data_IF_023789324104
#
_entry.id   IF_023789324104
#
_cell.length_a   1.000
_cell.length_b   1.000
_cell.length_c   1.000
_cell.angle_alpha   90.00
_cell.angle_beta   90.00
_cell.angle_gamma   90.00
#
_symmetry.space_group_name_H-M   'P 1'
#
loop_
_entity.id
_entity.type
_entity.pdbx_description
1 polymer ?
#
# COMPACT_ATOMS: atom_id res chain seq x y z
N UNK A 1 12.46 5.80 -36.78
CA UNK A 1 12.20 6.41 -35.57
C UNK A 1 11.87 5.95 -34.99
N UNK A 2 12.21 5.54 -35.51
CA UNK A 2 11.27 5.54 -35.04
C UNK A 2 10.89 5.86 -33.82
N UNK A 3 11.38 5.70 -34.55
CA UNK A 3 10.89 6.27 -34.35
C UNK A 3 9.92 6.22 -33.98
N UNK A 4 10.61 6.29 -34.19
CA UNK A 4 9.93 6.21 -33.99
C UNK A 4 9.58 5.78 -33.96
N UNK A 5 9.51 5.98 -34.06
CA UNK A 5 9.12 6.08 -33.05
C UNK A 5 7.91 5.99 -33.33
N UNK A 6 8.43 5.69 -33.27
CA UNK A 6 7.94 5.54 -32.76
C UNK A 6 6.99 5.65 -32.44
N UNK A 7 6.59 4.71 -32.60
CA UNK A 7 6.12 5.66 -32.04
C UNK A 7 5.61 4.86 -31.78
N UNK A 8 5.16 5.28 -32.27
CA UNK A 8 4.60 5.04 -32.12
C UNK A 8 3.25 4.42 -31.22
N UNK A 9 2.93 4.15 -31.76
CA UNK A 9 2.08 3.98 -31.15
C UNK A 9 1.67 3.62 -30.26
N UNK A 10 1.41 3.29 -30.86
CA UNK A 10 0.60 3.57 -29.33
C UNK A 10 0.67 3.40 -28.36
N UNK A 11 0.24 3.59 -28.45
CA UNK A 11 -0.56 3.45 -27.67
C UNK A 11 -1.00 3.52 -26.66
N UNK A 12 -0.90 3.28 -26.78
CA UNK A 12 -1.46 2.68 -25.99
C UNK A 12 -1.19 2.94 -24.88
N UNK A 13 -1.11 3.39 -24.73
CA UNK A 13 -1.37 3.66 -23.48
C UNK A 13 -0.67 3.32 -22.44
N UNK A 14 0.93 2.65 -23.00
CA UNK A 14 2.01 2.16 -22.30
C UNK A 14 2.90 3.61 -21.54
N UNK A 15 2.83 3.29 -20.34
CA UNK A 15 3.84 4.59 -19.83
C UNK A 15 5.24 4.66 -20.42
N UNK A 16 5.98 6.09 -20.86
CA UNK A 16 6.93 5.68 -21.54
C UNK A 16 8.34 5.58 -20.55
N UNK A 17 9.07 4.79 -20.94
CA UNK A 17 10.34 4.25 -20.30
C UNK A 17 11.23 4.54 -19.76
N UNK A 18 11.31 5.03 -18.20
CA UNK A 18 12.75 6.02 -18.27
C UNK A 18 13.87 5.91 -18.87
N UNK A 19 14.45 6.93 -19.48
CA UNK A 19 16.03 6.53 -20.09
C UNK A 19 17.17 7.57 -18.96
N UNK A 20 16.50 8.37 -18.34
CA UNK A 20 17.91 8.75 -17.69
C UNK A 20 17.58 8.36 -16.14
N UNK A 21 18.58 8.53 -15.29
CA UNK A 21 18.75 8.30 -13.75
C UNK A 21 17.44 9.25 -13.18
N UNK A 22 17.35 10.27 -13.53
CA UNK A 22 16.67 11.44 -12.60
C UNK A 22 15.58 10.96 -13.25
N UNK A 23 14.30 10.87 -14.68
CA UNK A 23 13.63 10.11 -14.79
C UNK A 23 13.01 8.86 -14.10
N UNK A 24 13.92 8.06 -13.77
CA UNK A 24 13.45 6.72 -13.30
C UNK A 24 13.48 7.06 -11.66
N UNK A 25 14.37 7.69 -11.05
CA UNK A 25 14.00 8.21 -9.80
C UNK A 25 12.76 8.68 -9.64
N UNK A 26 12.19 10.15 -10.67
CA UNK A 26 10.77 10.42 -10.27
C UNK A 26 9.70 9.29 -10.53
N UNK A 27 10.05 8.67 -11.49
CA UNK A 27 9.16 7.64 -11.66
C UNK A 27 8.56 6.97 -10.90
N UNK A 28 10.02 6.03 -10.53
CA UNK A 28 10.00 5.65 -9.12
C UNK A 28 9.31 6.07 -7.71
N UNK A 29 9.09 7.17 -7.71
CA UNK A 29 8.98 8.09 -6.30
C UNK A 29 7.19 8.48 -6.42
N UNK A 30 6.78 8.50 -7.79
CA UNK A 30 5.19 8.24 -8.13
C UNK A 30 5.02 7.01 -8.21
N UNK A 31 5.13 5.91 -8.30
CA UNK A 31 4.71 4.90 -8.53
C UNK A 31 4.38 4.34 -6.50
N UNK A 32 5.94 4.45 -6.06
CA UNK A 32 5.68 4.42 -4.60
C UNK A 32 4.72 5.39 -4.04
N UNK A 33 4.37 6.69 -4.14
CA UNK A 33 3.74 7.60 -3.59
C UNK A 33 2.09 6.61 -3.99
N UNK A 34 2.04 6.25 -5.21
CA UNK A 34 0.29 5.51 -5.35
C UNK A 34 0.13 4.51 -4.52
N UNK A 35 1.10 3.45 -4.67
CA UNK A 35 0.74 2.24 -4.16
C UNK A 35 0.80 2.32 -2.50
N UNK A 36 1.82 3.13 -2.38
CA UNK A 36 1.92 3.65 -0.65
C UNK A 36 0.24 4.49 -0.07
N UNK A 37 0.06 4.88 -0.61
CA UNK A 37 -1.23 5.79 -0.33
C UNK A 37 -2.54 4.85 -0.60
N UNK A 38 -2.47 4.45 -1.49
CA UNK A 38 -3.29 3.27 -1.51
C UNK A 38 -3.41 1.91 -0.41
N UNK A 39 -2.27 1.74 0.19
CA UNK A 39 -2.12 0.62 1.45
C UNK A 39 -2.40 1.22 2.70
N UNK A 40 -2.16 2.80 2.72
CA UNK A 40 -2.16 3.72 4.03
C UNK A 40 -4.04 3.90 4.11
N UNK A 41 -4.62 4.25 2.92
CA UNK A 41 -5.63 4.58 2.30
C UNK A 41 -6.80 3.61 3.10
N UNK A 42 -6.27 2.34 2.52
CA UNK A 42 -7.63 0.83 2.83
C UNK A 42 -6.84 0.46 4.11
N UNK A 43 -6.05 0.56 5.00
CA UNK A 43 -5.90 -0.01 5.86
C UNK A 43 -6.26 1.40 7.15
N UNK A 44 -6.05 3.04 6.74
CA UNK A 44 -7.11 3.54 7.55
C UNK A 44 -8.78 3.04 7.27
N UNK A 45 -9.11 3.28 6.43
CA UNK A 45 -10.87 3.25 6.09
C UNK A 45 -11.43 1.90 6.84
N UNK A 46 -10.83 0.74 6.53
CA UNK A 46 -11.37 -0.60 6.74
C UNK A 46 -10.60 -1.29 7.90
N UNK A 47 -9.72 -0.46 8.04
CA UNK A 47 -9.18 -1.91 9.62
C UNK A 47 -9.13 -0.80 10.78
N UNK A 48 -8.44 0.54 10.89
CA UNK A 48 -7.92 0.63 11.82
C UNK A 48 -9.81 1.84 12.78
N UNK A 49 -9.56 2.36 11.46
CA UNK A 49 -11.25 3.29 12.04
C UNK A 49 -12.31 2.04 12.14
N UNK A 50 -13.14 1.35 11.47
CA UNK A 50 -13.28 0.39 12.19
C UNK A 50 -12.87 -0.01 13.56
N UNK A 51 -12.06 -0.69 13.43
CA UNK A 51 -11.32 -1.11 14.76
C UNK A 51 -11.51 -0.15 16.02
N UNK A 52 -11.29 1.10 16.23
CA UNK A 52 -11.31 2.03 17.23
C UNK A 52 -13.23 2.27 17.27
N UNK A 53 -13.98 2.27 16.17
CA UNK A 53 -15.35 1.96 16.63
C UNK A 53 -15.70 0.76 17.32
N UNK A 54 -14.78 0.19 17.55
CA UNK A 54 -15.54 -1.40 18.22
C UNK A 54 -16.25 -2.36 17.20
N UNK A 55 -15.96 -2.52 16.13
CA UNK A 55 -16.47 -2.49 15.07
C UNK A 55 -16.65 -4.53 15.16
N UNK A 56 -15.34 -4.28 15.38
CA UNK A 56 -14.47 -5.98 15.33
C UNK A 56 -14.89 -7.06 16.78
N UNK A 57 -15.73 -6.28 17.41
CA UNK A 57 -15.93 -6.90 18.86
C UNK A 57 -17.04 -7.77 18.88
N UNK A 58 -17.20 -8.50 19.54
CA UNK A 58 -18.33 -10.01 19.48
C UNK A 58 -19.28 -9.16 19.99
N UNK A 59 -20.67 -9.40 18.94
CA UNK A 59 -21.52 -8.63 19.46
C UNK A 59 -22.16 -7.38 18.88
N UNK A 60 -21.35 -6.75 17.82
CA UNK A 60 -21.21 -5.33 17.55
C UNK A 60 -21.86 -5.36 15.61
N UNK A 61 -22.68 -4.60 16.01
CA UNK A 61 -23.69 -4.48 14.83
C UNK A 61 -22.99 -4.53 13.09
N UNK A 62 -23.07 -5.36 12.12
CA UNK A 62 -22.29 -5.23 11.11
C UNK A 62 -20.83 -5.62 11.04
N UNK A 63 -20.91 -6.51 12.32
CA UNK A 63 -19.39 -7.32 12.72
C UNK A 63 -18.72 -8.08 11.46
N UNK A 64 -19.60 -9.30 11.08
CA UNK A 64 -19.22 -10.07 9.99
C UNK A 64 -18.63 -9.05 8.64
N UNK A 65 -19.65 -8.07 8.27
CA UNK A 65 -19.27 -7.17 7.39
C UNK A 65 -18.41 -6.59 7.21
N UNK A 66 -17.84 -5.94 8.66
CA UNK A 66 -16.77 -5.03 8.61
C UNK A 66 -15.47 -6.47 8.67
N UNK A 67 -15.20 -7.47 9.29
CA UNK A 67 -14.39 -8.04 9.08
C UNK A 67 -14.10 -8.65 7.94
N UNK A 68 -15.08 -8.89 6.92
CA UNK A 68 -14.69 -9.15 5.37
C UNK A 68 -14.11 -8.26 4.92
N UNK A 69 -14.62 -7.17 5.10
CA UNK A 69 -14.18 -5.77 4.44
C UNK A 69 -12.85 -5.44 4.83
N UNK A 70 -12.23 -5.57 6.02
CA UNK A 70 -10.94 -5.26 7.20
C UNK A 70 -10.20 -6.86 6.70
N UNK A 71 -10.28 -7.59 6.13
CA UNK A 71 -9.70 -9.25 5.36
C UNK A 71 -8.98 -8.45 4.46
N UNK A 72 -10.27 -8.22 2.89
CA UNK A 72 -9.76 -7.69 1.83
C UNK A 72 -8.43 -6.27 1.89
N UNK A 73 -9.26 -5.59 2.59
CA UNK A 73 -8.25 -4.62 2.87
C UNK A 73 -7.13 -4.52 3.16
N UNK A 74 -6.57 -5.51 4.60
CA UNK A 74 -5.48 -6.61 4.88
C UNK A 74 -4.46 -6.88 3.63
N UNK A 75 -4.92 -8.01 2.68
CA UNK A 75 -4.65 -8.37 1.74
C UNK A 75 -3.93 -7.46 0.79
N UNK A 76 -5.10 -6.40 0.37
CA UNK A 76 -4.63 -5.00 -0.27
C UNK A 76 -3.30 -4.64 0.06
N UNK A 77 -3.82 -4.35 1.08
CA UNK A 77 -2.67 -2.99 1.60
C UNK A 77 -1.25 -4.07 1.60
N UNK A 78 -1.36 -5.65 2.61
CA UNK A 78 0.51 -6.15 1.81
C UNK A 78 1.03 -5.94 0.78
N UNK A 79 -0.52 -6.72 -0.45
CA UNK A 79 -0.14 -6.10 -1.42
C UNK A 79 0.73 -4.83 -2.35
N UNK A 80 -0.15 -3.63 -1.82
CA UNK A 80 0.48 -2.56 -2.39
C UNK A 80 1.78 -2.31 -1.75
N UNK A 81 1.75 -2.93 -0.34
CA UNK A 81 3.21 -2.13 0.16
C UNK A 81 4.24 -3.34 -0.76
N UNK A 82 4.03 -4.56 -1.10
CA UNK A 82 5.47 -4.94 -1.55
C UNK A 82 5.21 -4.60 -3.01
N UNK A 83 4.30 -3.70 -3.43
CA UNK A 83 4.20 -3.15 -4.92
C UNK A 83 5.11 -1.93 -4.68
N UNK A 84 4.93 -1.27 -3.57
CA UNK A 84 5.82 -0.23 -3.16
C UNK A 84 7.50 -0.30 -3.15
N UNK A 85 7.83 -1.40 -2.60
CA UNK A 85 9.00 -1.32 -2.22
C UNK A 85 9.38 -1.44 -3.17
N UNK A 86 9.01 -2.60 -4.64
CA UNK A 86 9.43 -2.93 -5.49
C UNK A 86 9.68 -1.43 -6.88
N UNK A 87 8.74 -0.77 -6.52
CA UNK A 87 8.53 0.24 -6.98
C UNK A 87 10.30 1.49 -6.94
N UNK A 88 9.95 1.13 -5.52
CA UNK A 88 11.27 2.08 -4.73
C UNK A 88 12.74 1.62 -5.41
N UNK A 89 12.81 0.87 -5.71
CA UNK A 89 14.03 -0.14 -6.36
C UNK A 89 14.61 1.01 -7.45
N UNK A 90 13.80 1.97 -7.78
CA UNK A 90 14.38 2.74 -8.91
C UNK A 90 14.84 4.00 -8.17
N UNK A 91 14.90 4.40 -7.15
CA UNK A 91 15.63 5.29 -6.25
C UNK A 91 16.21 4.87 -5.13
N UNK A 92 17.50 4.84 -5.42
CA UNK A 92 18.15 4.70 -4.13
C UNK A 92 18.32 5.16 -2.98
N UNK A 93 18.07 6.73 -2.82
CA UNK A 93 17.41 6.68 -1.32
C UNK A 93 16.06 6.27 -0.86
N UNK A 94 15.17 6.30 -1.61
CA UNK A 94 14.03 5.71 -1.33
C UNK A 94 13.88 4.14 -0.63
N UNK A 95 14.83 3.23 -1.66
CA UNK A 95 15.02 2.29 -1.82
C UNK A 95 16.03 1.79 -0.05
N UNK A 96 16.98 2.70 0.25
CA UNK A 96 17.77 2.61 1.12
C UNK A 96 16.81 2.84 2.46
N UNK A 97 15.59 3.94 2.65
CA UNK A 97 15.02 4.27 3.98
C UNK A 97 14.33 3.09 3.92
N UNK A 98 13.49 2.64 2.80
CA UNK A 98 12.43 1.38 3.17
C UNK A 98 12.99 -0.09 3.58
N UNK A 99 14.39 0.09 3.60
CA UNK A 99 15.46 -1.10 3.90
C UNK A 99 14.56 -1.86 5.87
N UNK A 100 14.42 -0.94 6.54
CA UNK A 100 14.53 -1.45 7.88
C UNK A 100 12.84 -2.00 8.15
N UNK A 101 12.17 -1.47 7.35
CA UNK A 101 10.75 -1.86 7.12
C UNK A 101 10.36 -3.25 6.69
N UNK A 102 11.65 -4.34 6.03
CA UNK A 102 11.14 -4.72 5.33
C UNK A 102 10.45 -6.02 5.83
N UNK A 103 10.87 -6.11 7.39
CA UNK A 103 10.27 -7.45 8.10
C UNK A 103 8.84 -7.21 8.49
N UNK A 104 8.66 -5.70 8.98
CA UNK A 104 7.71 -5.40 9.21
C UNK A 104 6.32 -5.28 8.41
N UNK A 105 6.91 -5.46 6.98
CA UNK A 105 6.20 -5.34 5.49
C UNK A 105 5.62 -7.15 5.94
N UNK A 106 6.80 -7.53 5.91
CA UNK A 106 6.35 -9.06 5.65
C UNK A 106 5.61 -9.41 6.92
N UNK A 107 5.13 -8.98 8.04
CA UNK A 107 4.67 -9.52 9.07
C UNK A 107 3.21 -9.33 8.45
N UNK A 108 3.21 -8.45 7.81
CA UNK A 108 1.61 -8.29 7.52
C UNK A 108 1.06 -9.03 6.77
N UNK A 109 1.70 -10.00 6.08
CA UNK A 109 1.19 -11.56 5.43
C UNK A 109 0.60 -12.25 6.36
N UNK A 110 -0.83 -12.81 5.93
CA UNK A 110 -1.95 -13.56 6.61
C UNK A 110 -2.51 -12.67 7.33
N UNK A 111 -2.37 -10.99 8.00
CA UNK A 111 -2.73 -10.36 8.78
C UNK A 111 -4.55 -10.85 7.86
N UNK A 112 -4.70 -10.33 7.34
CA UNK A 112 -5.75 -10.34 6.44
C UNK A 112 -7.16 -11.14 6.48
N UNK A 113 -6.43 -12.29 6.49
CA UNK A 113 -6.94 -14.07 7.16
C UNK A 113 -7.33 -14.01 8.64
N UNK A 114 -6.47 -12.96 9.37
CA UNK A 114 -6.68 -13.32 10.95
C UNK A 114 -8.20 -12.42 10.77
N UNK A 115 -8.01 -10.49 10.28
CA UNK A 115 -8.73 -10.20 10.49
C UNK A 115 -10.15 -10.85 10.06
N UNK A 116 -10.32 -11.37 8.71
CA UNK A 116 -11.58 -11.88 8.17
C UNK A 116 -12.56 -12.85 9.16
N UNK A 117 -11.13 -13.56 9.77
CA UNK A 117 -11.92 -14.65 10.76
C UNK A 117 -11.90 -14.04 12.57
N UNK A 118 -11.85 -12.92 12.70
CA UNK A 118 -12.15 -11.93 13.77
C UNK A 118 -11.43 -12.63 14.72
N UNK A 119 -9.78 -12.84 14.49
CA UNK A 119 -9.05 -13.35 15.53
C UNK A 119 -7.74 -12.84 15.45
N UNK A 120 -8.09 -11.46 14.81
CA UNK A 120 -7.00 -10.47 14.70
C UNK A 120 -6.63 -9.45 15.93
N UNK A 121 -6.00 -9.56 17.00
CA UNK A 121 -5.91 -8.67 17.96
C UNK A 121 -5.12 -7.12 17.82
N UNK A 122 -5.10 -6.76 19.17
CA UNK A 122 -4.53 -5.22 19.24
C UNK A 122 -3.41 -5.10 18.41
N UNK A 123 -2.15 -6.07 18.90
CA UNK A 123 -0.81 -6.10 18.09
C UNK A 123 -0.88 -6.59 16.83
N UNK A 124 -1.63 -7.32 16.29
CA UNK A 124 -2.04 -7.14 14.85
C UNK A 124 -2.13 -5.93 14.15
N UNK A 125 -3.46 -4.64 14.67
CA UNK A 125 -4.32 -3.98 13.86
C UNK A 125 -2.76 -2.38 14.16
N UNK A 126 -2.13 -2.43 15.66
CA UNK A 126 -0.68 -1.95 16.07
C UNK A 126 0.46 -1.81 14.72
N UNK A 127 0.41 -3.58 14.42
CA UNK A 127 1.39 -3.55 13.48
C UNK A 127 1.14 -3.19 12.03
N UNK A 128 -0.14 -2.82 11.56
CA UNK A 128 -0.13 -2.30 10.06
C UNK A 128 -0.66 -0.76 10.18
N UNK A 129 -0.58 -0.12 11.35
CA UNK A 129 -0.24 1.61 11.83
C UNK A 129 1.19 1.42 11.84
N UNK A 130 2.14 0.56 12.41
CA UNK A 130 3.36 1.08 12.42
C UNK A 130 4.24 1.07 11.35
N UNK A 131 3.89 -0.15 10.26
CA UNK A 131 4.13 -0.12 9.40
C UNK A 131 3.99 0.90 8.45
N UNK A 132 2.30 1.37 8.10
CA UNK A 132 2.30 2.40 7.33
C UNK A 132 2.83 3.90 8.06
N UNK A 133 3.07 4.16 8.89
CA UNK A 133 3.65 4.97 9.32
C UNK A 133 5.61 5.40 9.23
N UNK A 134 5.67 4.15 9.31
CA UNK A 134 7.23 3.80 9.41
C UNK A 134 7.42 4.19 7.52
N UNK A 135 6.40 3.43 6.50
CA UNK A 135 6.14 3.95 5.18
C UNK A 135 6.50 5.33 4.91
N UNK A 136 5.27 5.87 5.51
CA UNK A 136 5.13 7.53 5.40
C UNK A 136 6.47 8.08 5.49
N UNK A 137 7.05 8.03 6.85
CA UNK A 137 8.27 8.32 7.14
C UNK A 137 9.72 8.25 6.19
N UNK A 138 9.43 6.98 5.77
CA UNK A 138 10.75 6.57 4.75
C UNK A 138 10.47 7.83 3.54
N UNK A 139 8.76 7.77 3.19
CA UNK A 139 9.00 8.61 1.54
C UNK A 139 8.92 10.03 2.07
N UNK A 140 8.71 10.28 3.05
CA UNK A 140 8.83 11.93 3.29
C UNK A 140 10.21 12.36 3.63
N UNK A 141 11.01 11.09 3.83
CA UNK A 141 12.80 11.63 3.72
C UNK A 141 13.38 11.79 3.02
N UNK A 142 12.86 10.83 1.67
CA UNK A 142 13.04 10.76 0.73
C UNK A 142 13.19 11.46 -0.33
N UNK A 143 12.08 11.90 0.02
CA UNK A 143 11.32 13.31 -1.18
C UNK A 143 10.22 12.58 -1.57
N UNK A 144 9.55 11.83 -1.22
CA UNK A 144 8.05 10.72 -1.91
C UNK A 144 7.21 11.27 -0.59
N UNK A 145 6.30 11.82 -0.78
CA UNK A 145 5.52 12.41 0.58
C UNK A 145 4.64 11.68 0.22
N UNK A 146 3.63 10.82 0.63
CA UNK A 146 2.77 9.86 0.65
C UNK A 146 1.05 9.89 2.06
N UNK A 147 0.13 10.25 0.66
CA UNK A 147 -1.12 10.71 1.35
C UNK A 147 -2.04 9.60 1.06
N UNK A 148 -3.02 9.41 2.30
CA UNK A 148 -3.73 8.66 1.75
C UNK A 148 -4.97 8.49 0.80
N UNK A 149 -4.74 7.16 0.18
CA UNK A 149 -6.21 6.95 -1.09
C UNK A 149 -6.44 5.59 -0.70
N UNK A 150 -8.17 6.53 -0.29
CA UNK A 150 -9.28 5.10 0.37
C UNK A 150 -9.83 4.89 -1.41
N UNK A 151 -9.38 3.37 -1.45
CA UNK A 151 -9.57 2.76 -2.77
C UNK A 151 -11.04 2.18 -2.45
N UNK A 152 -11.93 1.67 -3.49
CA UNK A 152 -13.52 1.32 -3.38
C UNK A 152 -12.93 0.08 -2.69
N UNK A 153 -14.36 -0.32 -2.50
CA UNK A 153 -14.57 -2.23 -2.29
C UNK A 153 -14.54 -2.64 -3.46
N UNK A 154 -14.44 -2.48 -4.55
CA UNK A 154 -14.27 -3.26 -5.85
C UNK A 154 -13.13 -3.61 -6.16
N UNK A 155 -12.16 -2.29 -5.37
CA UNK A 155 -10.31 -2.46 -5.97
C UNK A 155 -9.87 -3.13 -4.82
N UNK A 156 -10.45 -3.14 -3.42
CA UNK A 156 -9.96 -4.28 -2.52
C UNK A 156 -10.16 -5.85 -2.69
N UNK A 157 -10.32 -5.77 -4.05
CA UNK A 157 -10.55 -7.47 -4.67
C UNK A 157 -11.74 -8.27 -4.87
N UNK A 158 -13.09 -7.19 -4.61
CA UNK A 158 -14.29 -7.76 -4.53
C UNK A 158 -14.83 -7.66 -6.13
#
# INVERSE_FOLDING_TARGET
>A
MEAASVQAVPVLVAEPTPTTSAERQKFAKTRFVLNAGLAAGATYQWIIKPYRAGKFKKGASGRTFALVKAGLAGAFAYNRLKAAVNNAKGDPLLSKALVPLAAGIESLKGLGTKLRSGQAGDADISSFESVITGVKDAGKSAGATVTDRVPSLSQLGG
#
